data_IF_041474506560
#
_entry.id   IF_041474506560
#
_cell.length_a   1.000
_cell.length_b   1.000
_cell.length_c   1.000
_cell.angle_alpha   90.00
_cell.angle_beta   90.00
_cell.angle_gamma   90.00
#
_symmetry.space_group_name_H-M   'P 1'
#
loop_
_entity.id
_entity.type
_entity.pdbx_description
1 polymer ?
#
# COMPACT_ATOMS: atom_id res chain seq x y z
N UNK A 1 -36.66 -16.77 -27.27
CA UNK A 1 -35.63 -16.52 -27.10
C UNK A 1 -35.93 -15.44 -25.09
N UNK A 2 -35.85 -16.30 -24.58
CA UNK A 2 -35.80 -16.12 -22.54
C UNK A 2 -35.95 -17.32 -22.08
N UNK A 3 -35.37 -18.63 -21.65
CA UNK A 3 -35.07 -19.41 -20.49
C UNK A 3 -35.04 -18.47 -19.51
N UNK A 4 -36.36 -18.36 -18.63
CA UNK A 4 -36.05 -17.27 -17.46
C UNK A 4 -34.65 -17.79 -16.68
N UNK A 5 -34.09 -17.07 -16.56
CA UNK A 5 -33.25 -16.90 -15.20
C UNK A 5 -33.39 -17.06 -13.90
N UNK A 6 -33.89 -17.93 -13.45
CA UNK A 6 -34.67 -17.96 -12.01
C UNK A 6 -33.58 -17.43 -10.68
N UNK A 7 -33.94 -16.03 -10.34
CA UNK A 7 -33.59 -14.92 -9.35
C UNK A 7 -33.65 -15.78 -8.06
N UNK A 8 -32.19 -16.07 -7.67
CA UNK A 8 -32.32 -16.28 -6.02
C UNK A 8 -32.36 -15.33 -5.02
N UNK A 9 -33.26 -15.07 -4.36
CA UNK A 9 -33.52 -13.88 -3.32
C UNK A 9 -32.31 -13.59 -2.51
N UNK A 10 -31.28 -14.83 -2.46
CA UNK A 10 -30.11 -15.17 -1.82
C UNK A 10 -28.78 -14.16 -1.88
N UNK A 11 -28.72 -14.54 -3.27
CA UNK A 11 -27.77 -13.67 -3.90
C UNK A 11 -28.12 -12.25 -4.15
N UNK A 12 -29.27 -12.16 -4.24
CA UNK A 12 -29.61 -10.75 -4.48
C UNK A 12 -29.22 -10.28 -3.26
N UNK A 13 -29.64 -11.02 -1.82
CA UNK A 13 -29.45 -10.12 -0.98
C UNK A 13 -28.11 -10.02 -0.90
N UNK A 14 -27.04 -10.81 -1.01
CA UNK A 14 -25.71 -11.10 -1.24
C UNK A 14 -25.11 -9.64 -1.80
N UNK A 15 -25.56 -9.86 -3.12
CA UNK A 15 -25.15 -8.32 -3.96
C UNK A 15 -25.60 -7.12 -3.03
N UNK A 16 -26.96 -7.10 -3.16
CA UNK A 16 -26.97 -5.91 -1.87
C UNK A 16 -26.57 -5.21 -0.99
N UNK A 17 -25.57 -6.33 0.22
CA UNK A 17 -25.36 -6.05 1.01
C UNK A 17 -23.90 -5.18 0.77
N UNK A 18 -23.17 -6.30 -0.37
CA UNK A 18 -21.63 -5.73 -0.91
C UNK A 18 -21.82 -4.40 -1.13
N UNK A 19 -22.51 -4.48 -2.23
CA UNK A 19 -22.98 -2.82 -3.28
C UNK A 19 -23.04 -1.95 -2.56
N UNK A 20 -24.20 -1.50 -0.71
CA UNK A 20 -24.37 -1.19 -0.10
C UNK A 20 -23.52 -1.10 1.21
N UNK A 21 -22.46 -1.68 1.47
CA UNK A 21 -21.64 -1.46 2.33
C UNK A 21 -21.15 -0.30 3.03
N UNK A 22 -21.47 0.89 2.27
CA UNK A 22 -20.72 2.11 3.02
C UNK A 22 -22.24 2.34 3.28
N UNK A 23 -23.66 2.03 3.55
CA UNK A 23 -24.26 2.74 4.13
C UNK A 23 -24.67 2.34 5.57
N UNK A 24 -23.98 0.54 5.94
CA UNK A 24 -23.97 0.47 6.76
C UNK A 24 -22.85 0.52 7.77
N UNK A 25 -21.83 1.04 6.53
CA UNK A 25 -20.55 1.46 7.71
C UNK A 25 -20.52 1.84 8.71
N UNK A 26 -19.88 1.87 9.92
CA UNK A 26 -19.45 2.59 11.42
C UNK A 26 -18.20 2.55 11.90
N UNK A 27 -17.75 3.88 12.10
CA UNK A 27 -16.24 3.97 12.45
C UNK A 27 -16.35 3.68 14.35
N UNK A 28 -15.66 2.34 14.67
CA UNK A 28 -15.38 1.72 15.93
C UNK A 28 -14.20 1.12 16.37
N UNK A 29 -13.85 1.28 17.32
CA UNK A 29 -12.67 1.25 17.84
C UNK A 29 -11.56 0.52 16.68
N UNK A 30 -12.13 -0.89 16.23
CA UNK A 30 -11.49 -2.09 15.51
C UNK A 30 -10.96 -1.14 14.19
N UNK A 31 -11.81 -0.32 13.41
CA UNK A 31 -12.04 0.02 12.09
C UNK A 31 -10.97 1.13 11.75
N UNK A 32 -11.72 1.96 12.84
CA UNK A 32 -10.69 3.48 13.01
C UNK A 32 -8.88 2.81 13.15
N UNK A 33 -8.63 2.44 14.27
CA UNK A 33 -7.27 1.91 14.32
C UNK A 33 -6.54 1.58 13.26
N UNK A 34 -7.42 0.53 12.17
CA UNK A 34 -6.61 0.25 10.59
C UNK A 34 -6.79 0.72 9.80
N UNK A 35 -8.06 1.61 9.42
CA UNK A 35 -8.11 2.60 8.73
C UNK A 35 -7.36 3.85 9.05
N UNK A 36 -6.26 4.51 10.04
CA UNK A 36 -5.47 4.99 10.35
C UNK A 36 -3.93 4.89 10.16
N UNK A 37 -3.97 3.18 10.38
CA UNK A 37 -2.70 2.65 10.16
C UNK A 37 -2.74 2.32 8.52
N UNK A 38 -3.55 1.86 7.84
CA UNK A 38 -2.99 2.03 6.26
C UNK A 38 -3.10 3.23 5.64
N UNK A 39 -3.67 4.12 5.88
CA UNK A 39 -4.01 5.43 5.38
C UNK A 39 -3.04 6.45 5.59
N UNK A 40 -2.52 6.75 6.87
CA UNK A 40 -1.80 7.29 7.48
C UNK A 40 0.37 6.92 7.71
N UNK A 41 -0.27 5.66 8.95
CA UNK A 41 1.11 5.33 9.37
C UNK A 41 2.04 4.49 8.01
N UNK A 42 1.17 3.66 7.28
CA UNK A 42 2.53 3.16 6.41
C UNK A 42 2.99 3.54 5.43
N UNK A 43 1.99 4.87 4.60
CA UNK A 43 2.41 6.54 3.55
C UNK A 43 3.65 6.40 4.12
N UNK A 44 3.02 7.25 5.56
CA UNK A 44 4.24 8.71 6.27
C UNK A 44 5.64 7.70 6.22
N UNK A 45 5.52 5.97 6.84
CA UNK A 45 6.41 5.39 7.12
C UNK A 45 7.41 5.25 5.80
N UNK A 46 6.84 4.91 5.16
CA UNK A 46 7.62 3.87 3.69
C UNK A 46 8.17 5.68 3.13
N UNK A 47 7.23 6.76 3.36
CA UNK A 47 7.79 8.34 2.40
C UNK A 47 8.83 8.76 3.10
N UNK A 48 8.68 8.51 4.22
CA UNK A 48 10.18 8.68 5.25
C UNK A 48 11.18 7.73 5.05
N UNK A 49 10.74 6.64 4.77
CA UNK A 49 12.13 5.65 4.73
C UNK A 49 12.81 6.01 3.33
N UNK A 50 11.89 6.22 2.17
CA UNK A 50 12.07 6.72 0.78
C UNK A 50 13.09 7.99 0.85
N UNK A 51 12.80 9.31 1.33
CA UNK A 51 13.50 10.19 1.64
C UNK A 51 14.70 10.03 2.25
N UNK A 52 14.60 8.91 3.22
CA UNK A 52 16.03 8.94 3.99
C UNK A 52 17.25 7.67 2.98
N UNK A 53 16.13 7.31 2.10
CA UNK A 53 17.44 5.93 1.02
C UNK A 53 17.80 6.43 -0.37
N UNK A 54 16.77 7.71 -0.57
CA UNK A 54 17.08 8.62 -1.71
C UNK A 54 18.20 8.74 -2.19
N UNK A 55 19.10 8.22 -3.19
CA UNK A 55 20.23 8.37 -3.71
C UNK A 55 21.36 8.19 -2.79
N UNK A 56 20.95 7.58 -1.74
CA UNK A 56 22.22 6.83 -1.04
C UNK A 56 23.13 6.04 -1.67
N UNK A 57 22.27 4.91 -2.90
CA UNK A 57 22.75 3.72 -3.11
C UNK A 57 23.11 4.15 -5.06
N UNK A 58 23.99 3.81 -4.93
CA UNK A 58 24.76 4.17 -6.68
C UNK A 58 25.36 2.63 -7.30
N UNK A 59 24.13 1.94 -7.76
CA UNK A 59 24.02 0.45 -8.60
C UNK A 59 24.81 0.72 -9.66
N UNK A 60 24.82 2.00 -10.27
CA UNK A 60 25.35 1.32 -12.53
C UNK A 60 26.92 1.41 -11.81
N UNK A 61 26.91 0.00 -12.28
CA UNK A 61 28.54 0.15 -12.70
C UNK A 61 29.36 -0.64 -11.00
N UNK A 62 28.79 -0.57 -10.12
CA UNK A 62 28.75 -0.90 -9.00
C UNK A 62 29.51 -2.32 -8.56
N UNK A 63 31.04 -3.06 -8.36
CA UNK A 63 31.48 -4.18 -7.57
C UNK A 63 31.24 -4.14 -6.40
N UNK A 64 31.63 -3.35 -5.90
CA UNK A 64 31.80 -3.40 -4.59
C UNK A 64 31.59 -2.53 -3.86
N UNK A 65 30.86 -2.59 -2.31
CA UNK A 65 30.38 -1.87 -1.29
C UNK A 65 30.64 -0.64 -1.30
N UNK A 66 31.78 -0.42 -1.51
CA UNK A 66 32.44 0.56 -1.18
C UNK A 66 32.05 1.53 -2.65
N UNK A 67 31.93 1.40 -3.63
CA UNK A 67 31.57 1.55 -4.84
C UNK A 67 29.87 1.72 -4.91
N UNK A 68 29.18 1.13 -4.34
CA UNK A 68 27.33 1.33 -4.16
C UNK A 68 27.04 2.47 -3.27
N UNK A 69 27.65 2.85 -2.10
CA UNK A 69 27.72 3.69 -1.27
C UNK A 69 28.80 5.14 -1.41
N UNK A 70 27.52 6.38 -1.56
CA UNK A 70 28.15 7.39 -2.41
C UNK A 70 29.04 8.16 -1.46
N UNK A 71 28.93 8.12 -0.34
CA UNK A 71 29.87 8.53 1.23
C UNK A 71 31.00 8.03 0.93
N UNK A 72 31.38 6.52 0.69
CA UNK A 72 32.40 6.21 0.56
C UNK A 72 33.23 6.52 -0.76
N UNK A 73 32.40 6.46 -1.79
CA UNK A 73 33.16 6.95 -2.71
C UNK A 73 33.78 8.29 -3.08
N UNK A 74 32.64 8.78 -2.38
CA UNK A 74 34.17 10.42 -2.37
C UNK A 74 35.27 10.56 -1.42
N UNK A 75 35.07 10.07 0.05
CA UNK A 75 36.59 9.49 0.71
C UNK A 75 37.60 8.75 -0.56
N UNK A 76 37.04 8.24 -1.35
CA UNK A 76 38.24 7.59 -2.35
C UNK A 76 39.09 8.26 -3.32
N UNK A 77 38.01 9.12 -3.53
CA UNK A 77 38.27 10.16 -4.68
C UNK A 77 38.90 11.69 -4.17
N UNK A 78 39.09 11.48 -2.97
CA UNK A 78 39.62 12.80 -2.34
C UNK A 78 41.45 12.48 -1.84
#
# INVERSE_FOLDING_TARGET
MAHGIKIDPAIERWAHLRENTHLYFAWNKRTTRRSLFWLAAVPVGLTYLAYKTQGVWDFAASQTKAEMWKEDKKEASQ
#
